data_IF_739806317588
#
_entry.id   IF_739806317588
#
_cell.length_a   1.000
_cell.length_b   1.000
_cell.length_c   1.000
_cell.angle_alpha   90.00
_cell.angle_beta   90.00
_cell.angle_gamma   90.00
#
_symmetry.space_group_name_H-M   'P 1'
#
loop_
_entity.id
_entity.type
_entity.pdbx_description
1 polymer ?
#
# COMPACT_ATOMS: atom_id res chain seq x y z
N UNK A 1 8.51 -29.34 21.90
CA UNK A 1 7.69 -29.28 20.92
C UNK A 1 8.37 -28.09 20.57
N UNK A 2 8.93 -27.32 19.63
CA UNK A 2 9.60 -26.20 19.81
C UNK A 2 8.96 -25.10 19.05
N UNK A 3 8.60 -24.03 19.78
CA UNK A 3 7.81 -23.20 19.68
C UNK A 3 8.54 -22.42 18.67
N UNK A 4 7.86 -22.62 17.29
CA UNK A 4 8.63 -21.84 15.83
C UNK A 4 7.85 -20.31 16.25
N UNK A 5 9.22 -19.44 16.42
CA UNK A 5 9.43 -17.92 17.02
C UNK A 5 8.42 -17.40 15.81
N UNK A 6 7.66 -16.28 15.86
CA UNK A 6 6.97 -15.68 15.10
C UNK A 6 7.77 -14.68 14.69
N UNK A 7 7.35 -14.27 13.49
CA UNK A 7 8.69 -12.82 12.67
C UNK A 7 8.26 -11.56 13.89
N UNK A 8 6.98 -11.25 14.14
CA UNK A 8 6.71 -10.08 15.06
C UNK A 8 7.29 -10.48 16.40
N UNK A 9 7.81 -11.69 17.11
CA UNK A 9 8.47 -11.94 18.23
C UNK A 9 10.68 -11.07 18.18
N UNK A 10 10.53 -10.72 16.89
CA UNK A 10 11.74 -10.07 16.91
C UNK A 10 12.01 -8.63 16.81
N UNK A 11 12.97 -8.42 17.73
CA UNK A 11 13.41 -6.63 17.95
C UNK A 11 13.53 -6.38 16.72
N UNK A 12 12.79 -4.90 16.55
CA UNK A 12 12.80 -3.69 15.36
C UNK A 12 14.16 -3.62 15.02
N UNK A 13 14.43 -3.82 14.26
CA UNK A 13 15.80 -3.21 13.27
C UNK A 13 15.75 -3.12 11.65
N UNK A 14 16.61 -2.75 10.79
CA UNK A 14 16.66 -1.93 10.11
C UNK A 14 16.17 -3.15 8.73
N UNK A 15 16.51 -4.26 9.12
CA UNK A 15 16.12 -5.61 8.20
C UNK A 15 14.24 -5.89 8.42
N UNK A 16 13.65 -5.68 9.74
CA UNK A 16 12.31 -6.15 8.96
C UNK A 16 11.87 -5.31 9.62
N UNK A 17 12.24 -3.86 9.89
CA UNK A 17 11.33 -2.32 10.31
C UNK A 17 12.21 -1.25 9.73
N UNK A 18 11.10 -1.07 8.88
CA UNK A 18 10.89 0.19 8.62
C UNK A 18 9.52 0.94 8.64
N UNK A 19 9.48 2.51 8.72
CA UNK A 19 8.18 3.16 8.71
C UNK A 19 7.76 3.24 7.31
N UNK A 20 6.61 2.42 7.00
CA UNK A 20 5.90 1.98 5.98
C UNK A 20 5.56 3.46 5.00
N UNK A 21 6.20 4.46 4.68
CA UNK A 21 5.11 5.44 3.58
C UNK A 21 4.17 4.75 3.27
N UNK A 22 3.17 5.73 3.54
CA UNK A 22 1.54 4.93 2.70
C UNK A 22 1.71 4.71 1.37
N UNK A 23 2.80 5.39 0.46
CA UNK A 23 3.19 4.83 -0.89
C UNK A 23 3.52 2.75 -0.53
N UNK A 24 4.69 2.95 0.13
CA UNK A 24 5.38 1.57 0.26
C UNK A 24 4.34 0.66 0.55
N UNK A 25 3.33 1.20 1.54
CA UNK A 25 2.01 0.16 2.22
C UNK A 25 1.45 -0.54 1.39
N UNK A 26 1.03 0.56 0.06
CA UNK A 26 -0.02 0.38 -0.98
C UNK A 26 0.67 -0.86 -1.81
N UNK A 27 2.16 -0.70 -1.90
CA UNK A 27 2.87 -1.25 -3.01
C UNK A 27 2.58 -2.72 -2.32
N UNK A 28 3.48 -2.88 -1.30
CA UNK A 28 3.67 -4.05 -0.75
C UNK A 28 2.15 -4.77 -0.66
N UNK A 29 1.05 -4.33 -0.17
CA UNK A 29 -0.40 -4.76 0.18
C UNK A 29 -0.94 -5.31 -1.49
N UNK A 30 -0.42 -5.16 -2.14
CA UNK A 30 -0.63 -5.13 -3.25
C UNK A 30 0.29 -6.76 -4.74
N UNK A 31 1.57 -6.56 -3.73
CA UNK A 31 2.23 -7.55 -3.99
C UNK A 31 1.55 -9.10 -3.61
N UNK A 32 1.94 -8.83 -1.96
CA UNK A 32 1.32 -10.31 -1.11
C UNK A 32 0.05 -10.42 -1.06
N UNK A 33 -0.69 -9.20 -0.86
CA UNK A 33 -2.64 -10.09 -0.97
C UNK A 33 -3.01 -9.08 -2.23
N UNK A 34 -2.33 -9.92 -3.80
CA UNK A 34 -3.16 -9.23 -4.83
C UNK A 34 -4.93 -9.22 -5.11
N UNK A 35 -5.33 -10.64 -4.59
CA UNK A 35 -6.90 -10.44 -4.74
C UNK A 35 -7.57 -10.26 -3.67
N UNK A 36 -6.88 -9.87 -1.78
CA UNK A 36 -7.66 -9.76 -1.14
C UNK A 36 -8.16 -8.84 -1.07
N UNK A 37 -9.32 -8.66 -0.72
CA UNK A 37 -10.34 -7.31 -0.48
C UNK A 37 -9.74 -6.06 0.03
N UNK A 38 -9.45 -4.76 -0.78
CA UNK A 38 -8.68 -3.88 0.26
C UNK A 38 -9.69 -2.87 0.45
N UNK A 39 -11.00 -2.80 -0.09
CA UNK A 39 -11.85 -1.61 0.21
C UNK A 39 -13.47 -2.56 -0.14
N UNK A 40 -14.22 -1.91 0.52
CA UNK A 40 -15.66 -2.81 0.88
C UNK A 40 -16.66 -1.47 0.90
N UNK A 41 -17.59 -1.10 -0.25
CA UNK A 41 -18.40 -0.15 0.07
C UNK A 41 -19.44 -0.42 -0.53
N UNK A 42 -20.73 -0.89 0.07
CA UNK A 42 -21.75 -1.78 -0.57
C UNK A 42 -21.86 -2.56 -1.26
N UNK A 43 -22.25 -2.60 -2.60
CA UNK A 43 -22.02 -3.63 -3.38
C UNK A 43 -20.14 -3.41 -4.72
N UNK A 44 -19.89 -2.83 -4.41
CA UNK A 44 -18.73 -1.98 -4.67
C UNK A 44 -17.42 -2.56 -3.80
N UNK A 45 -16.80 -3.94 -4.46
CA UNK A 45 -15.42 -4.27 -4.09
C UNK A 45 -14.28 -4.02 -4.54
N UNK A 46 -13.07 -3.60 -3.92
CA UNK A 46 -11.44 -3.76 -4.76
C UNK A 46 -10.89 -4.66 -4.00
N UNK A 47 -9.92 -5.22 -4.71
CA UNK A 47 -8.65 -6.25 -4.23
C UNK A 47 -7.99 -5.07 -3.84
N UNK A 48 -6.47 -5.88 -3.50
CA UNK A 48 -5.48 -4.80 -3.57
C UNK A 48 -4.49 -4.02 -4.86
N UNK A 49 -4.48 -5.24 -5.58
CA UNK A 49 -3.62 -4.99 -7.07
C UNK A 49 -4.79 -3.96 -7.82
N UNK A 50 -6.14 -4.27 -7.92
CA UNK A 50 -6.98 -3.12 -8.39
C UNK A 50 -6.85 -1.78 -7.62
N UNK A 51 -6.83 -1.61 -5.93
CA UNK A 51 -6.34 -0.20 -5.53
C UNK A 51 -5.12 0.15 -5.96
N UNK A 52 -3.93 -0.45 -6.18
CA UNK A 52 -2.74 -0.04 -6.73
C UNK A 52 -2.90 0.08 -7.93
N UNK A 53 -3.41 -0.31 -9.12
CA UNK A 53 -3.63 0.20 -10.05
C UNK A 53 -4.68 1.74 -10.48
N UNK A 54 -5.62 1.72 -9.78
CA UNK A 54 -6.20 3.18 -9.47
C UNK A 54 -5.24 4.17 -9.32
N UNK A 55 -4.93 3.60 -8.11
CA UNK A 55 -4.22 4.88 -7.55
C UNK A 55 -2.80 4.96 -9.03
N UNK A 56 -2.11 4.33 -9.31
CA UNK A 56 -1.14 4.84 -10.15
C UNK A 56 -1.82 5.44 -11.35
N UNK A 57 -3.01 5.21 -12.01
CA UNK A 57 -3.62 5.83 -12.79
C UNK A 57 -3.63 7.09 -12.78
N UNK A 58 -4.70 7.42 -11.29
CA UNK A 58 -4.41 8.31 -10.86
C UNK A 58 -3.17 9.81 -10.98
N UNK A 59 -2.16 8.86 -9.82
CA UNK A 59 -0.80 9.37 -10.29
C UNK A 59 -0.20 9.57 -11.31
N UNK A 60 0.13 9.42 -12.42
CA UNK A 60 0.13 9.49 -14.08
C UNK A 60 -0.81 10.86 -14.15
N UNK A 61 -2.00 10.49 -13.94
CA UNK A 61 -2.52 11.89 -14.44
C UNK A 61 -2.54 13.49 -13.39
N UNK A 62 -1.89 13.33 -12.40
CA UNK A 62 -1.33 14.33 -11.63
C UNK A 62 -0.02 14.66 -11.77
N UNK A 63 0.98 13.56 -12.46
CA UNK A 63 2.13 14.10 -12.51
C UNK A 63 2.07 14.64 -14.23
N UNK A 64 1.06 14.39 -15.07
CA UNK A 64 0.79 15.33 -16.50
C UNK A 64 0.43 16.56 -16.53
N UNK A 65 0.00 16.64 -14.93
CA UNK A 65 -0.94 18.07 -14.51
C UNK A 65 0.44 18.78 -13.81
N UNK A 66 2.14 18.40 -14.37
CA UNK A 66 2.56 18.65 -13.53
C UNK A 66 2.70 19.44 -11.83
N UNK A 67 1.84 18.44 -11.33
CA UNK A 67 1.32 18.33 -9.88
C UNK A 67 2.57 17.36 -9.17
N UNK A 68 3.67 17.82 -8.38
CA UNK A 68 4.68 17.31 -7.84
C UNK A 68 5.15 17.45 -6.34
N UNK A 69 6.19 17.53 -5.86
CA UNK A 69 6.73 17.27 -4.08
C UNK A 69 6.15 18.81 -4.21
N UNK A 70 5.93 19.03 -2.67
CA UNK A 70 5.67 20.10 -2.05
C UNK A 70 4.00 21.20 -2.64
N UNK A 71 3.22 20.24 -3.75
CA UNK A 71 1.96 20.88 -3.98
C UNK A 71 1.49 19.66 -3.15
N UNK A 72 -0.11 20.64 -2.47
CA UNK A 72 -0.70 20.10 -1.84
C UNK A 72 -2.27 20.27 -2.98
N UNK A 73 -2.78 19.07 -2.64
CA UNK A 73 -3.98 18.49 -3.92
C UNK A 73 -5.17 18.68 -2.62
N UNK A 74 -6.09 19.43 -2.80
CA UNK A 74 -7.49 19.35 -2.24
C UNK A 74 -8.60 19.13 -3.77
N UNK A 75 -9.44 18.71 -2.94
CA UNK A 75 -11.24 18.14 -3.42
C UNK A 75 -11.58 19.44 -3.81
#
# INVERSE_FOLDING_TARGET
MVVERDIDDLPKNDANYTALTPLWFLERAAVVHPTRKSVVHGSLHYTWQQTYQRCRRLASALSKRSIGLGTTVLH
#
